data_IF_813251354395
#
_entry.id   IF_813251354395
#
_cell.length_a   1.000
_cell.length_b   1.000
_cell.length_c   1.000
_cell.angle_alpha   90.00
_cell.angle_beta   90.00
_cell.angle_gamma   90.00
#
_symmetry.space_group_name_H-M   'P 1'
#
loop_
_entity.id
_entity.type
_entity.pdbx_description
1 polymer ?
#
# COMPACT_ATOMS: atom_id res chain seq x y z
N UNK A 1 19.66 9.40 15.78
CA UNK A 1 19.41 8.39 15.69
C UNK A 1 19.78 8.31 13.79
N UNK A 2 20.75 7.85 13.62
CA UNK A 2 20.42 7.13 11.71
C UNK A 2 19.71 6.79 11.26
N UNK A 3 18.68 7.57 10.30
CA UNK A 3 17.57 7.08 9.94
C UNK A 3 18.25 5.81 8.62
N UNK A 4 16.85 4.70 8.44
CA UNK A 4 17.27 3.49 8.04
C UNK A 4 17.75 3.82 7.05
N UNK A 5 18.74 3.02 5.66
CA UNK A 5 18.19 3.40 4.39
C UNK A 5 18.43 1.89 4.36
N UNK A 6 17.01 1.23 3.31
CA UNK A 6 16.54 -0.09 3.10
C UNK A 6 17.04 -0.40 1.86
N UNK A 7 17.55 -0.76 1.34
CA UNK A 7 18.06 -1.51 -0.30
C UNK A 7 18.10 -2.90 -0.36
N UNK A 8 17.28 -3.49 -0.53
CA UNK A 8 17.02 -5.01 -1.07
C UNK A 8 16.94 -5.28 -2.58
N UNK A 9 17.85 -6.57 -2.51
CA UNK A 9 18.24 -7.38 -4.08
C UNK A 9 16.97 -7.73 -4.58
N UNK A 10 15.60 -8.00 -3.58
CA UNK A 10 14.39 -8.76 -3.71
C UNK A 10 13.29 -8.51 -2.72
N UNK A 11 12.15 -9.13 -3.35
CA UNK A 11 11.32 -9.10 -2.25
C UNK A 11 10.41 -10.33 -2.34
N UNK A 12 10.24 -10.99 -1.11
CA UNK A 12 9.53 -12.14 -0.86
C UNK A 12 8.18 -12.12 -0.96
N UNK A 13 7.88 -10.86 0.05
CA UNK A 13 6.33 -10.86 0.18
C UNK A 13 6.20 -9.31 0.25
N UNK A 14 5.03 -8.80 -0.51
CA UNK A 14 4.47 -7.40 -0.29
C UNK A 14 3.17 -7.45 -0.54
N UNK A 15 2.49 -6.80 0.22
CA UNK A 15 1.29 -6.28 0.79
C UNK A 15 0.71 -5.07 0.99
N UNK A 16 -0.60 -5.13 1.01
CA UNK A 16 -1.71 -3.70 1.95
C UNK A 16 -2.23 -4.42 3.19
N UNK A 17 -2.23 -3.22 4.00
CA UNK A 17 -3.31 -4.14 5.41
C UNK A 17 -3.96 -2.43 6.25
N UNK A 18 -4.67 -2.80 6.71
CA UNK A 18 -5.34 -1.87 7.83
C UNK A 18 -5.42 -2.04 9.05
N UNK A 19 -5.73 -0.84 9.96
CA UNK A 19 -5.23 -1.35 11.54
C UNK A 19 -6.91 -0.62 11.75
N UNK A 20 -7.60 -1.06 12.99
CA UNK A 20 -8.95 -0.08 12.94
C UNK A 20 -9.92 -0.04 12.53
N UNK A 21 -11.11 0.63 13.03
CA UNK A 21 -12.59 0.33 12.41
C UNK A 21 -12.71 1.02 10.97
N UNK A 22 -13.31 0.61 10.49
CA UNK A 22 -14.05 1.73 9.33
C UNK A 22 -14.68 2.78 9.23
N UNK A 23 -13.55 3.97 8.79
CA UNK A 23 -13.48 5.11 8.92
C UNK A 23 -12.53 5.62 10.31
N UNK A 24 -11.97 4.97 10.65
CA UNK A 24 -10.74 5.40 11.22
C UNK A 24 -9.60 4.56 11.29
N UNK A 25 -9.45 3.93 9.84
CA UNK A 25 -8.13 3.00 9.13
C UNK A 25 -6.77 3.50 9.33
N UNK A 26 -6.57 2.87 10.15
CA UNK A 26 -4.40 3.25 9.02
C UNK A 26 -4.23 2.58 8.34
N UNK A 27 -3.37 2.92 7.07
CA UNK A 27 -3.28 2.24 6.13
C UNK A 27 -2.01 2.20 5.98
N UNK A 28 -1.29 0.79 5.78
CA UNK A 28 0.15 0.26 5.69
C UNK A 28 0.63 -0.71 4.51
N UNK A 29 1.73 -0.30 4.07
CA UNK A 29 1.91 -1.55 3.21
C UNK A 29 3.07 -1.97 4.43
N UNK A 30 3.20 -3.40 3.68
CA UNK A 30 4.06 -4.48 4.38
C UNK A 30 5.25 -5.23 3.27
N UNK A 31 6.39 -4.87 3.42
CA UNK A 31 7.20 -5.96 3.06
C UNK A 31 8.29 -6.49 3.28
N UNK A 32 8.26 -7.89 2.88
CA UNK A 32 9.25 -9.38 4.07
C UNK A 32 10.69 -9.41 2.44
N UNK A 33 11.55 -9.59 3.12
CA UNK A 33 12.91 -10.12 2.84
C UNK A 33 13.53 -11.23 3.77
N UNK A 34 13.52 -12.31 3.72
CA UNK A 34 14.82 -12.63 4.70
C UNK A 34 14.50 -12.84 6.44
N UNK A 35 13.23 -12.89 6.41
CA UNK A 35 12.70 -13.00 8.08
C UNK A 35 12.93 -11.31 8.09
N UNK A 36 13.54 -10.10 7.93
CA UNK A 36 13.24 -8.57 8.25
C UNK A 36 11.14 -8.48 7.33
N UNK A 37 11.36 -7.70 8.35
CA UNK A 37 9.45 -6.85 7.87
C UNK A 37 9.96 -6.11 8.17
N UNK A 38 9.22 -5.34 7.37
CA UNK A 38 8.97 -3.13 7.33
C UNK A 38 7.85 -2.86 7.00
N UNK A 39 7.14 -2.46 7.73
CA UNK A 39 5.64 -2.11 7.87
C UNK A 39 5.71 -0.29 7.77
N UNK A 40 5.46 0.33 6.59
CA UNK A 40 5.43 1.95 6.33
C UNK A 40 3.81 2.17 6.79
N UNK A 41 3.53 3.45 6.94
CA UNK A 41 2.11 3.85 7.40
C UNK A 41 2.40 5.10 5.97
N UNK A 42 0.69 4.74 5.93
CA UNK A 42 0.53 5.66 4.19
C UNK A 42 -0.79 6.48 4.70
N UNK A 43 -1.15 7.33 3.57
CA UNK A 43 -2.41 7.78 3.36
C UNK A 43 -3.00 6.79 2.68
N UNK A 44 -4.47 6.93 2.91
CA UNK A 44 -5.31 6.12 1.80
C UNK A 44 -4.97 6.53 0.37
N UNK A 45 -4.82 7.74 0.16
CA UNK A 45 -5.09 8.54 -0.95
C UNK A 45 -3.69 7.50 -1.92
N UNK A 46 -2.71 7.58 -0.79
CA UNK A 46 -1.41 7.57 -1.44
C UNK A 46 -1.32 5.73 -2.06
N UNK A 47 -2.29 4.87 -1.16
CA UNK A 47 -2.19 3.40 -1.30
C UNK A 47 -3.57 3.54 -2.76
N UNK A 48 -4.36 4.46 -3.16
CA UNK A 48 -5.00 4.22 -3.77
C UNK A 48 -4.51 4.65 -5.56
N UNK A 49 -3.70 5.21 -5.47
CA UNK A 49 -2.77 6.03 -6.10
C UNK A 49 -1.66 5.32 -6.78
N UNK A 50 -1.07 4.85 -5.98
CA UNK A 50 -0.15 3.37 -6.05
C UNK A 50 -0.44 2.42 -6.88
N UNK A 51 -1.97 2.06 -6.35
CA UNK A 51 -2.24 1.03 -7.13
C UNK A 51 -2.64 1.20 -8.35
N UNK A 52 -3.40 2.08 -8.82
CA UNK A 52 -3.95 2.37 -10.15
C UNK A 52 -2.58 2.75 -10.68
N UNK A 53 -1.51 3.60 -10.65
CA UNK A 53 0.14 3.78 -11.14
C UNK A 53 0.54 2.50 -11.49
N UNK A 54 0.63 1.19 -10.54
CA UNK A 54 0.91 0.07 -10.51
C UNK A 54 0.48 -1.33 -11.86
N UNK A 55 -1.01 -0.91 -11.75
CA UNK A 55 -1.93 -1.14 -12.54
C UNK A 55 -1.52 -0.63 -14.22
N UNK A 56 -1.56 0.47 -14.25
CA UNK A 56 -0.77 1.25 -16.06
C UNK A 56 0.09 0.70 -15.91
N UNK A 57 1.17 0.11 -15.35
CA UNK A 57 2.56 -0.24 -15.68
C UNK A 57 2.52 -1.61 -15.71
N UNK A 58 1.74 -1.77 -15.32
CA UNK A 58 1.20 -3.77 -15.55
C UNK A 58 0.43 -3.72 -16.87
N UNK A 59 -0.14 -2.71 -17.22
CA UNK A 59 -0.88 -2.59 -18.76
C UNK A 59 -0.25 -2.80 -19.96
N UNK A 60 0.75 -2.12 -19.91
CA UNK A 60 2.09 -1.90 -20.84
C UNK A 60 2.74 -3.30 -21.04
N UNK A 61 2.70 -4.31 -20.29
CA UNK A 61 3.76 -5.40 -19.49
C UNK A 61 3.19 -6.65 -20.19
N UNK A 62 3.68 -7.96 -20.89
CA UNK A 62 3.24 -9.21 -21.55
C UNK A 62 2.40 -9.06 -20.11
N UNK A 63 1.33 -10.46 -20.29
CA UNK A 63 0.76 -10.67 -18.95
C UNK A 63 1.36 -11.67 -18.30
N UNK A 64 1.17 -11.17 -16.70
CA UNK A 64 1.67 -12.71 -15.56
C UNK A 64 1.00 -13.52 -16.11
N UNK A 65 1.84 -14.66 -15.74
CA UNK A 65 1.40 -16.54 -15.89
C UNK A 65 0.95 -16.48 -14.05
N UNK A 66 -0.20 -17.11 -14.09
CA UNK A 66 -1.09 -17.79 -13.09
C UNK A 66 -1.45 -16.71 -12.19
N UNK A 67 -2.45 -17.30 -11.15
CA UNK A 67 -3.73 -16.43 -10.28
C UNK A 67 -2.91 -15.44 -9.42
N UNK A 68 -3.08 -14.43 -9.67
CA UNK A 68 -2.43 -13.01 -8.48
C UNK A 68 -3.15 -13.42 -7.29
N UNK A 69 -4.42 -13.90 -7.26
CA UNK A 69 -5.02 -13.84 -6.11
C UNK A 69 -4.87 -15.04 -4.97
N UNK A 70 -3.90 -16.04 -5.52
CA UNK A 70 -3.59 -16.98 -4.29
C UNK A 70 -2.08 -15.97 -3.50
N UNK A 71 -1.90 -15.44 -4.41
CA UNK A 71 -0.21 -14.77 -3.93
C UNK A 71 -0.96 -13.93 -3.11
N UNK A 72 -2.08 -13.06 -3.17
CA UNK A 72 -2.76 -12.12 -2.39
C UNK A 72 -3.06 -12.62 -1.43
N UNK A 73 -3.60 -13.52 -0.99
CA UNK A 73 -3.74 -14.44 0.27
C UNK A 73 -2.33 -14.80 0.89
N UNK A 74 -1.78 -15.23 0.17
CA UNK A 74 -0.17 -15.73 0.90
C UNK A 74 0.78 -14.67 1.58
N UNK A 75 0.42 -13.56 0.99
CA UNK A 75 1.03 -12.27 1.21
C UNK A 75 1.00 -11.81 2.86
N UNK A 76 0.16 -12.85 3.72
CA UNK A 76 -0.40 -12.24 4.93
C UNK A 76 0.02 -10.82 5.65
N UNK A 77 -1.24 -9.89 6.22
CA UNK A 77 -0.93 -8.96 6.55
C UNK A 77 -0.95 -9.20 8.34
N UNK A 78 0.31 -8.28 8.73
CA UNK A 78 0.24 -8.69 10.31
C UNK A 78 0.19 -7.34 10.76
N UNK A 79 -0.42 -6.79 12.24
CA UNK A 79 -0.52 -5.54 12.46
C UNK A 79 0.68 -5.25 13.01
N UNK A 80 1.64 -4.00 12.57
CA UNK A 80 2.71 -4.09 13.09
C UNK A 80 2.90 -3.09 14.52
N UNK A 81 1.51 -2.47 15.16
CA UNK A 81 1.59 -1.88 16.18
C UNK A 81 2.16 -0.70 15.83
N UNK A 82 3.23 -0.49 15.51
CA UNK A 82 4.04 0.75 15.12
C UNK A 82 4.44 0.33 13.92
N UNK A 83 4.43 1.78 13.18
CA UNK A 83 5.34 1.77 11.86
C UNK A 83 7.06 1.78 12.17
N UNK A 84 7.52 1.34 10.97
CA UNK A 84 8.79 2.19 10.78
C UNK A 84 8.94 3.68 10.36
N UNK A 85 8.03 4.13 9.88
CA UNK A 85 7.89 5.68 9.29
C UNK A 85 6.65 5.96 8.68
N UNK A 86 6.46 7.03 8.43
CA UNK A 86 4.98 7.39 7.84
C UNK A 86 5.74 7.77 6.08
N UNK A 87 4.94 6.99 5.29
CA UNK A 87 5.37 7.92 4.03
C UNK A 87 5.14 9.07 3.55
N UNK A 88 6.23 9.70 2.95
CA UNK A 88 5.93 11.42 2.43
C UNK A 88 5.68 11.33 1.20
N UNK A 89 6.17 10.12 0.43
CA UNK A 89 6.70 9.87 -1.44
C UNK A 89 6.82 8.65 -1.81
N UNK A 90 6.15 8.60 -3.07
CA UNK A 90 6.16 6.92 -3.30
C UNK A 90 6.77 7.27 -4.89
N UNK A 91 7.58 6.52 -4.95
CA UNK A 91 8.37 6.56 -6.66
C UNK A 91 8.22 5.36 -7.24
N UNK A 92 8.19 5.10 -8.04
CA UNK A 92 8.27 3.42 -8.69
C UNK A 92 8.91 3.90 -10.45
N UNK A 93 9.62 2.12 -10.64
CA UNK A 93 10.33 2.21 -11.69
C UNK A 93 10.26 0.70 -12.32
N UNK A 94 10.17 0.38 -13.45
CA UNK A 94 10.44 -0.77 -13.99
C UNK A 94 11.77 -0.94 -14.61
N UNK A 95 12.29 -2.05 -14.09
CA UNK A 95 13.72 -2.85 -14.36
C UNK A 95 13.75 -3.97 -15.25
N UNK A 96 13.88 -3.36 -16.72
CA UNK A 96 13.97 -4.92 -17.72
C UNK A 96 14.62 -5.52 -17.90
N UNK A 97 15.78 -5.18 -16.43
CA UNK A 97 16.79 -6.55 -17.59
C UNK A 97 16.62 -7.53 -15.98
N UNK A 98 15.86 -6.96 -14.56
CA UNK A 98 15.63 -8.23 -14.24
C UNK A 98 14.06 -8.47 -13.72
N UNK A 99 13.28 -7.81 -14.15
CA UNK A 99 11.94 -7.75 -14.53
C UNK A 99 11.27 -7.76 -13.44
N UNK A 100 11.77 -6.45 -12.81
CA UNK A 100 11.22 -6.02 -11.37
C UNK A 100 10.34 -4.56 -11.46
N UNK A 101 9.42 -4.50 -10.91
CA UNK A 101 8.94 -3.42 -10.82
C UNK A 101 9.61 -2.67 -9.46
N UNK A 102 10.29 -1.82 -9.02
CA UNK A 102 11.01 -0.97 -7.91
C UNK A 102 10.38 -0.10 -7.04
N UNK A 103 9.61 -0.32 -6.24
CA UNK A 103 9.01 0.83 -5.52
C UNK A 103 9.98 1.53 -4.27
N UNK A 104 10.36 2.98 -4.37
CA UNK A 104 10.75 3.64 -3.52
C UNK A 104 9.83 4.30 -2.55
N UNK A 105 9.81 4.32 -1.00
CA UNK A 105 9.27 4.66 -0.30
C UNK A 105 9.86 6.12 0.42
N UNK A 106 9.88 7.23 0.51
CA UNK A 106 10.46 7.71 1.47
C UNK A 106 9.50 8.51 2.82
N UNK A 107 10.16 8.79 3.58
CA UNK A 107 9.77 9.21 4.53
C UNK A 107 9.22 10.53 4.81
N UNK A 108 7.94 10.31 5.52
CA UNK A 108 7.69 12.47 5.69
C UNK A 108 8.49 13.42 6.13
N UNK A 109 9.16 14.07 5.74
CA UNK A 109 9.56 14.90 7.13
C UNK A 109 9.06 16.03 7.49
N UNK A 110 8.89 16.81 8.46
CA UNK A 110 8.45 18.05 8.78
C UNK A 110 9.06 19.11 8.50
N UNK A 111 11.04 18.56 8.07
CA UNK A 111 11.67 19.81 7.95
C UNK A 111 12.58 19.34 6.93
N UNK A 112 12.57 20.26 5.96
CA UNK A 112 13.59 19.59 4.78
C UNK A 112 14.79 19.78 4.58
N UNK A 113 15.69 20.17 5.68
CA UNK A 113 16.58 20.48 6.11
C UNK A 113 17.48 18.78 6.61
N UNK A 114 16.58 18.29 6.99
CA UNK A 114 16.41 16.86 7.70
C UNK A 114 16.68 15.76 6.71
N UNK A 115 17.31 14.61 6.73
CA UNK A 115 17.55 13.56 5.48
C UNK A 115 16.85 12.39 6.30
N UNK A 116 15.64 11.54 5.41
CA UNK A 116 14.60 11.20 5.48
C UNK A 116 14.78 9.42 5.65
N UNK A 117 14.13 8.41 6.30
CA UNK A 117 14.44 7.45 5.65
C UNK A 117 13.88 6.80 4.81
N UNK A 118 14.82 5.99 3.78
CA UNK A 118 14.40 5.58 2.26
C UNK A 118 14.19 4.11 2.47
N UNK A 119 13.60 3.56 2.03
CA UNK A 119 13.40 2.07 1.45
C UNK A 119 13.22 1.93 -0.32
N UNK A 120 13.84 0.65 -0.59
CA UNK A 120 13.76 0.41 -2.06
C UNK A 120 13.57 -0.92 -2.22
N UNK A 121 12.31 -1.43 -2.73
CA UNK A 121 11.40 -2.65 -2.89
C UNK A 121 11.95 -3.19 -4.09
N UNK A 122 12.56 -3.73 -5.07
CA UNK A 122 12.35 -4.86 -5.97
C UNK A 122 11.31 -6.10 -5.52
N UNK A 123 10.63 -5.86 -6.81
CA UNK A 123 9.20 -6.57 -6.58
C UNK A 123 8.97 -7.38 -7.56
N UNK A 124 8.70 -8.63 -7.68
CA UNK A 124 8.07 -9.30 -8.94
C UNK A 124 6.57 -9.07 -9.47
N UNK A 125 6.49 -9.13 -10.83
CA UNK A 125 5.42 -9.01 -11.51
C UNK A 125 4.09 -9.34 -10.69
N UNK A 126 3.95 -11.13 -10.04
CA UNK A 126 3.01 -11.11 -9.73
C UNK A 126 2.86 -11.20 -7.99
N UNK A 127 3.65 -10.17 -7.36
CA UNK A 127 3.72 -9.80 -6.16
C UNK A 127 2.74 -8.49 -6.36
N UNK A 128 2.99 -7.59 -7.46
CA UNK A 128 2.23 -6.57 -7.64
C UNK A 128 1.04 -6.40 -7.87
N UNK A 129 1.04 -7.28 -9.28
CA UNK A 129 -0.48 -7.90 -9.42
C UNK A 129 -1.56 -8.11 -7.96
N UNK A 130 -1.00 -8.88 -7.29
CA UNK A 130 -1.70 -9.18 -5.93
C UNK A 130 -2.09 -8.41 -5.08
N UNK A 131 -0.57 -6.78 -5.14
CA UNK A 131 -1.31 -6.02 -3.90
C UNK A 131 -1.88 -5.07 -4.75
N UNK A 132 -1.83 -4.99 -6.17
CA UNK A 132 -3.36 -4.34 -6.83
C UNK A 132 -4.33 -4.33 -6.56
N UNK A 133 -4.81 -5.88 -6.29
CA UNK A 133 -5.92 -6.54 -6.03
C UNK A 133 -6.62 -5.90 -5.03
N UNK A 134 -5.54 -6.20 -3.71
CA UNK A 134 -6.02 -5.93 -2.18
C UNK A 134 -6.05 -4.89 -1.92
N UNK A 135 -4.80 -4.11 -2.28
CA UNK A 135 -5.40 -2.55 -2.37
C UNK A 135 -6.43 -1.74 -3.03
N UNK A 136 -7.53 -1.88 -4.43
CA UNK A 136 -8.50 -1.53 -4.35
C UNK A 136 -9.37 -2.22 -3.42
N UNK A 137 -9.26 -3.27 -3.10
CA UNK A 137 -10.54 -4.34 -2.00
C UNK A 137 -10.38 -2.76 -0.99
N UNK A 138 -9.46 -3.75 -0.71
CA UNK A 138 -9.70 -2.00 0.93
C UNK A 138 -9.58 -0.83 0.93
N UNK A 139 -9.25 0.41 0.02
CA UNK A 139 -9.81 1.31 -0.67
C UNK A 139 -11.13 0.71 -0.69
N UNK A 140 -11.47 0.35 -1.24
CA UNK A 140 -13.21 0.39 -1.72
C UNK A 140 -13.76 -0.16 -0.39
N UNK A 141 -13.40 -0.79 0.77
CA UNK A 141 -13.89 -1.57 1.70
C UNK A 141 -13.97 -0.17 2.62
N UNK A 142 -14.21 1.19 2.12
CA UNK A 142 -14.53 1.79 2.84
C UNK A 142 -16.51 2.13 3.38
N UNK A 143 -16.76 3.08 4.11
CA UNK A 143 -18.15 3.49 4.41
C UNK A 143 -18.92 3.53 3.31
N UNK A 144 -19.89 2.62 2.66
CA UNK A 144 -20.91 2.54 1.49
C UNK A 144 -21.24 3.93 1.52
N UNK A 145 -21.52 4.66 0.04
CA UNK A 145 -21.46 5.97 0.17
C UNK A 145 -23.20 6.29 0.31
N UNK A 146 -23.36 7.54 0.96
CA UNK A 146 -25.34 7.40 1.41
C UNK A 146 -26.04 6.95 -0.22
N UNK A 147 -27.19 6.49 -0.40
CA UNK A 147 -27.50 6.62 -1.76
C UNK A 147 -28.10 7.77 -2.28
N UNK A 148 -28.61 8.99 -0.94
CA UNK A 148 -28.66 10.12 -1.93
C UNK A 148 -27.74 11.36 -1.76
N UNK A 149 -26.74 11.29 -1.07
CA UNK A 149 -26.11 12.48 -1.08
C UNK A 149 -23.94 12.10 -1.62
N UNK A 150 -24.27 10.50 -1.73
CA UNK A 150 -22.83 10.28 -1.83
C UNK A 150 -21.91 10.20 -0.40
N UNK A 151 -22.34 10.74 0.77
CA UNK A 151 -21.18 10.67 1.16
C UNK A 151 -21.06 9.47 2.34
N UNK A 152 -20.25 9.38 2.86
CA UNK A 152 -20.02 7.88 3.66
C UNK A 152 -20.67 7.76 4.77
N UNK A 153 -21.24 6.66 4.82
CA UNK A 153 -22.98 7.01 6.25
C UNK A 153 -22.13 6.90 7.38
N UNK A 154 -22.81 7.18 8.42
CA UNK A 154 -22.02 6.66 10.15
C UNK A 154 -22.16 5.64 10.37
N UNK A 155 -20.89 5.35 11.06
CA UNK A 155 -20.94 3.83 11.30
C UNK A 155 -21.26 3.93 13.20
N UNK A 156 -21.81 5.11 13.59
CA UNK A 156 -22.57 4.82 15.12
C UNK A 156 -23.91 4.43 14.92
N UNK A 157 -24.69 5.11 13.44
CA UNK A 157 -25.87 4.62 13.55
C UNK A 157 -26.27 4.11 12.37
N UNK A 158 -26.72 2.84 12.06
CA UNK A 158 -27.13 2.12 10.76
C UNK A 158 -27.79 2.64 9.79
N UNK A 159 -27.14 2.69 8.68
CA UNK A 159 -27.28 3.94 7.63
C UNK A 159 -27.85 4.93 7.77
N UNK A 160 -27.45 5.73 8.48
CA UNK A 160 -27.74 6.92 9.00
C UNK A 160 -26.62 7.79 8.27
N UNK A 161 -27.06 9.32 6.69
CA UNK A 161 -26.32 9.71 6.47
C UNK A 161 -26.32 10.94 6.89
N UNK A 162 -25.23 11.42 7.33
CA UNK A 162 -24.14 12.67 7.84
C UNK A 162 -24.91 13.87 7.79
N UNK A 163 -25.49 13.75 6.24
CA UNK A 163 -25.78 15.41 5.07
C UNK A 163 -27.52 15.53 5.99
N UNK A 164 -27.70 14.48 6.91
CA UNK A 164 -28.80 14.93 7.09
C UNK A 164 -29.63 15.53 8.15
N UNK A 165 -28.77 16.96 8.99
CA UNK A 165 -29.12 17.91 9.61
C UNK A 165 -29.85 18.72 9.04
#
# INVERSE_FOLDING_TARGET
MERPEIDWDDTDAFTVGTVGAAGRRVFFIQARRAGQVVSLKLEKQQVAGLAEFLDGIMGDLPPVDGPATDLATETGFTDPVEADWVVGSLGVTYQQSTDRLVLIAEELLRDEDLVGAQARFPMRRELVAAFIIRARQLVAAGRPPCPWCGAPLDPTVDGWCPCAN
#
